data_IF_981547795018
#
_entry.id   IF_981547795018
#
_cell.length_a   1.000
_cell.length_b   1.000
_cell.length_c   1.000
_cell.angle_alpha   90.00
_cell.angle_beta   90.00
_cell.angle_gamma   90.00
#
_symmetry.space_group_name_H-M   'P 1'
#
loop_
_entity.id
_entity.type
_entity.pdbx_description
1 polymer ?
#
# COMPACT_ATOMS: atom_id res chain seq x y z
N UNK A 1 -20.82 1.30 -0.97
CA UNK A 1 -20.15 2.67 -1.36
C UNK A 1 -18.25 2.01 -1.65
N UNK A 2 -17.54 1.80 -2.99
CA UNK A 2 -16.28 1.54 -3.03
C UNK A 2 -15.42 2.64 -2.25
N UNK A 3 -14.38 1.87 -1.60
CA UNK A 3 -13.29 2.43 -0.82
C UNK A 3 -12.39 2.99 -1.65
N UNK A 4 -12.30 4.35 -1.98
CA UNK A 4 -11.22 4.57 -2.95
C UNK A 4 -9.98 4.74 -2.80
N UNK A 5 -9.59 4.56 -1.62
CA UNK A 5 -8.06 3.91 -0.95
C UNK A 5 -7.84 1.89 -1.67
N UNK A 6 -8.83 1.37 -1.53
CA UNK A 6 -8.36 0.18 -1.90
C UNK A 6 -8.39 -0.17 -3.27
N UNK A 7 -9.11 0.53 -4.05
CA UNK A 7 -9.11 0.81 -5.44
C UNK A 7 -8.16 0.97 -6.11
N UNK A 8 -7.61 2.43 -5.63
CA UNK A 8 -6.16 2.65 -5.86
C UNK A 8 -4.85 1.44 -5.85
N UNK A 9 -4.60 1.26 -4.80
CA UNK A 9 -3.92 -0.26 -4.44
C UNK A 9 -4.02 -1.27 -5.34
N UNK A 10 -5.40 -1.41 -6.03
CA UNK A 10 -5.71 -2.63 -6.61
C UNK A 10 -5.15 -2.13 -7.86
N UNK A 11 -5.87 -0.77 -7.85
CA UNK A 11 -5.12 -0.52 -9.75
C UNK A 11 -3.72 0.02 -9.53
N UNK A 12 -3.10 -0.05 -8.33
CA UNK A 12 -1.59 -0.25 -8.69
C UNK A 12 -0.96 -1.16 -8.79
N UNK A 13 -1.65 -2.48 -8.04
CA UNK A 13 -1.09 -3.94 -7.95
C UNK A 13 -1.76 -4.27 -9.85
N UNK A 14 -2.74 -4.19 -10.20
CA UNK A 14 -2.54 -4.53 -11.39
C UNK A 14 -1.82 -3.77 -12.74
N UNK A 15 -1.89 -2.48 -12.35
CA UNK A 15 -0.47 -1.64 -13.53
C UNK A 15 0.87 -2.40 -12.90
N UNK A 16 1.04 -2.85 -11.98
CA UNK A 16 2.38 -3.48 -12.07
C UNK A 16 2.91 -4.60 -12.30
N UNK A 17 1.68 -5.59 -12.07
CA UNK A 17 1.90 -6.89 -12.82
C UNK A 17 1.01 -6.80 -14.09
N UNK A 18 0.37 -5.94 -14.95
CA UNK A 18 -0.05 -5.91 -15.78
C UNK A 18 -0.78 -7.09 -16.02
N UNK A 19 -1.48 -7.19 -15.00
CA UNK A 19 -3.30 -7.94 -14.60
C UNK A 19 -4.56 -7.37 -14.80
N UNK A 20 -5.10 -7.95 -15.02
CA UNK A 20 -6.54 -7.31 -14.78
C UNK A 20 -6.80 -7.02 -13.73
N UNK A 21 -7.58 -5.77 -13.22
CA UNK A 21 -8.09 -5.73 -12.15
C UNK A 21 -9.33 -6.88 -11.43
N UNK A 22 -9.53 -6.96 -12.64
CA UNK A 22 -10.65 -8.38 -11.80
C UNK A 22 -10.55 -9.85 -11.42
N UNK A 23 -8.72 -9.87 -12.03
CA UNK A 23 -8.53 -10.90 -10.70
C UNK A 23 -7.72 -10.03 -9.68
N UNK A 24 -7.88 -9.54 -9.12
CA UNK A 24 -7.26 -9.18 -8.23
C UNK A 24 -8.44 -9.16 -6.61
N UNK A 25 -8.17 -9.39 -5.60
CA UNK A 25 -9.51 -9.74 -4.73
C UNK A 25 -8.72 -9.35 -2.85
N UNK A 26 -9.11 -9.40 -2.68
CA UNK A 26 -8.63 -8.75 -1.18
C UNK A 26 -7.89 -10.21 -0.55
N UNK A 27 -8.37 -11.15 -0.58
CA UNK A 27 -8.44 -12.28 0.01
C UNK A 27 -6.99 -12.93 -0.94
N UNK A 28 -6.89 -12.18 -2.77
CA UNK A 28 -5.64 -13.22 -2.99
C UNK A 28 -4.38 -12.99 -2.69
N UNK A 29 -3.89 -13.64 -2.16
CA UNK A 29 -2.70 -13.84 -1.74
C UNK A 29 -1.43 -13.29 -3.12
N UNK A 30 -0.45 -12.53 -2.54
CA UNK A 30 0.66 -12.07 -3.51
C UNK A 30 1.23 -13.21 -4.38
N UNK A 31 1.35 -14.65 -3.53
CA UNK A 31 2.26 -15.12 -4.16
C UNK A 31 1.26 -15.92 -5.32
N UNK A 32 0.12 -16.06 -5.21
CA UNK A 32 -1.18 -16.28 -6.18
C UNK A 32 -1.24 -15.56 -7.34
N UNK A 33 -0.80 -14.43 -6.67
CA UNK A 33 -1.04 -13.41 -8.35
C UNK A 33 0.74 -13.54 -9.02
N UNK A 34 1.76 -14.18 -8.53
CA UNK A 34 2.73 -14.17 -9.27
C UNK A 34 3.24 -13.14 -8.83
N UNK A 35 3.50 -12.28 -7.41
CA UNK A 35 4.04 -11.27 -7.54
C UNK A 35 5.68 -11.96 -6.45
N UNK A 36 6.47 -11.68 -6.59
CA UNK A 36 7.62 -11.86 -6.13
C UNK A 36 8.10 -10.68 -5.52
N UNK A 37 9.32 -10.95 -4.43
CA UNK A 37 9.84 -10.10 -3.57
C UNK A 37 10.12 -8.89 -4.14
N UNK A 38 10.84 -8.62 -5.51
CA UNK A 38 11.04 -7.66 -6.46
C UNK A 38 9.43 -6.57 -6.32
N UNK A 39 8.73 -7.82 -6.99
CA UNK A 39 7.40 -6.94 -7.33
C UNK A 39 6.71 -6.58 -6.38
N UNK A 40 6.57 -7.08 -5.05
CA UNK A 40 6.69 -6.20 -3.78
C UNK A 40 6.79 -5.01 -3.52
N UNK A 41 8.53 -4.57 -3.42
CA UNK A 41 9.24 -3.35 -3.39
C UNK A 41 8.90 -2.19 -4.50
N UNK A 42 8.46 -2.84 -6.02
CA UNK A 42 8.20 -2.10 -6.51
C UNK A 42 6.86 -1.54 -6.70
N UNK A 43 5.77 -2.36 -6.13
CA UNK A 43 4.43 -1.62 -5.67
C UNK A 43 4.74 -0.95 -4.71
N UNK A 44 5.22 -1.54 -3.31
CA UNK A 44 4.87 -0.64 -2.32
C UNK A 44 5.82 1.27 -2.48
N UNK A 45 6.78 0.98 -3.84
CA UNK A 45 7.44 2.08 -4.04
C UNK A 45 6.04 3.08 -4.44
N UNK A 46 5.24 2.42 -5.25
CA UNK A 46 4.21 2.83 -6.27
C UNK A 46 3.54 3.62 -5.47
N UNK A 47 3.34 2.70 -3.77
CA UNK A 47 2.24 3.10 -3.13
C UNK A 47 2.55 4.47 -2.71
N UNK A 48 3.91 4.39 -1.64
CA UNK A 48 4.25 5.17 -1.08
C UNK A 48 4.04 6.78 -2.11
N UNK A 49 4.52 6.79 -3.37
CA UNK A 49 4.42 7.47 -4.19
C UNK A 49 2.78 8.17 -4.02
N UNK A 50 2.22 7.44 -4.28
CA UNK A 50 0.73 7.93 -4.57
C UNK A 50 0.41 8.37 -3.25
N UNK A 51 0.24 7.69 -2.10
CA UNK A 51 -0.30 8.38 -1.26
C UNK A 51 0.57 9.18 -0.18
N UNK A 52 1.68 9.35 -0.36
CA UNK A 52 2.80 10.11 0.00
C UNK A 52 3.11 9.46 1.40
N UNK A 53 3.08 8.69 1.66
CA UNK A 53 3.48 8.18 2.69
C UNK A 53 4.66 7.11 2.83
N UNK A 54 5.49 6.67 3.90
CA UNK A 54 6.43 5.72 4.04
C UNK A 54 6.09 4.56 4.97
N UNK A 55 6.50 3.52 3.59
CA UNK A 55 6.00 2.06 4.23
C UNK A 55 7.25 1.35 5.08
N UNK A 56 7.31 1.22 6.53
CA UNK A 56 8.73 0.51 6.96
C UNK A 56 8.71 -1.18 6.35
N UNK A 57 10.12 -1.46 6.60
CA UNK A 57 10.43 -2.59 6.33
C UNK A 57 9.54 -3.74 7.19
N UNK A 58 9.43 -3.74 8.19
CA UNK A 58 8.44 -4.14 9.23
C UNK A 58 6.76 -4.38 8.38
N UNK A 59 6.37 -3.40 7.83
CA UNK A 59 5.44 -3.85 7.44
C UNK A 59 5.32 -4.23 6.17
N UNK A 60 6.24 -4.36 5.34
CA UNK A 60 6.55 -4.63 4.38
C UNK A 60 6.72 -6.45 4.23
N UNK A 61 7.26 -6.71 5.31
CA UNK A 61 7.25 -8.16 5.33
C UNK A 61 6.66 -9.07 5.75
N UNK A 62 5.03 -7.91 6.65
CA UNK A 62 4.01 -9.15 7.23
C UNK A 62 2.90 -8.66 6.17
N UNK A 63 3.51 -8.55 4.38
CA UNK A 63 1.91 -8.20 3.70
C UNK A 63 2.08 -9.61 2.90
N UNK A 64 1.27 -10.44 3.06
CA UNK A 64 1.31 -11.55 2.18
C UNK A 64 -0.42 -11.99 1.54
N UNK A 65 -1.19 -10.56 1.64
CA UNK A 65 -2.27 -10.76 0.47
C UNK A 65 -2.54 -9.36 0.11
N UNK A 66 -3.61 -9.22 -0.73
CA UNK A 66 -3.91 -7.54 -1.24
C UNK A 66 -4.77 -7.00 -0.09
N UNK A 67 -4.84 -7.58 0.96
CA UNK A 67 -5.95 -7.12 2.00
C UNK A 67 -4.83 -6.58 2.72
N UNK A 68 -4.09 -7.45 3.34
CA UNK A 68 -2.77 -6.80 3.69
C UNK A 68 -1.97 -5.40 3.63
N UNK A 69 -1.99 -5.30 2.31
CA UNK A 69 -1.36 -4.35 1.15
C UNK A 69 -2.27 -3.07 2.04
N UNK A 70 -4.08 -3.19 1.43
CA UNK A 70 -4.65 -2.37 1.95
C UNK A 70 -4.64 -1.78 3.39
N UNK A 71 -4.68 -2.69 4.27
CA UNK A 71 -5.02 -2.13 5.94
C UNK A 71 -3.63 -1.75 6.19
N UNK A 72 -2.49 -2.04 5.56
CA UNK A 72 -0.94 -1.38 6.23
C UNK A 72 -1.31 -0.09 5.20
N UNK A 73 -1.74 0.36 4.23
CA UNK A 73 -1.93 1.26 3.42
C UNK A 73 -2.66 2.61 4.29
N UNK A 74 -3.78 1.86 4.75
CA UNK A 74 -4.49 2.31 4.85
C UNK A 74 -4.31 3.63 6.78
N UNK A 75 -4.07 2.36 7.44
CA UNK A 75 -3.14 2.89 8.66
C UNK A 75 -1.91 4.02 8.48
N UNK A 76 -1.49 3.77 7.62
CA UNK A 76 0.12 4.74 7.56
C UNK A 76 -0.84 6.32 6.93
N UNK A 77 -1.51 5.87 5.69
CA UNK A 77 -2.69 7.21 5.47
C UNK A 77 -3.13 7.84 6.77
N UNK A 78 -3.84 7.12 7.91
CA UNK A 78 -4.58 7.83 8.59
C UNK A 78 -3.07 8.18 9.84
N UNK A 79 -2.09 8.05 10.03
CA UNK A 79 -1.32 8.20 10.71
C UNK A 79 -0.47 9.53 9.94
N UNK A 80 -0.61 9.18 9.01
CA UNK A 80 -0.13 10.35 7.99
C UNK A 80 -1.05 11.39 8.33
N UNK A 81 -1.95 11.86 8.22
CA UNK A 81 -3.21 12.76 8.37
C UNK A 81 -3.01 13.20 9.78
N UNK A 82 -3.05 12.34 11.01
CA UNK A 82 -2.30 12.78 12.46
C UNK A 82 -1.73 13.17 12.25
N UNK A 83 -0.43 12.80 11.90
CA UNK A 83 1.07 13.61 12.45
C UNK A 83 1.00 15.01 11.18
N UNK A 84 0.30 15.33 10.56
CA UNK A 84 -0.10 16.53 9.34
C UNK A 84 -0.73 17.27 10.27
N UNK A 85 -1.78 17.07 11.49
CA UNK A 85 -2.64 17.68 12.11
C UNK A 85 -1.80 18.28 13.79
N UNK A 86 -0.82 17.37 13.77
CA UNK A 86 0.35 17.84 14.75
C UNK A 86 1.51 18.74 14.14
N UNK A 87 2.00 17.88 13.21
CA UNK A 87 3.09 17.57 12.79
C UNK A 87 3.76 19.08 12.43
N UNK A 88 2.93 19.77 12.79
CA UNK A 88 3.64 21.23 12.40
C UNK A 88 4.51 20.88 13.59
N UNK A 89 4.15 20.07 14.32
CA UNK A 89 5.69 20.17 15.56
C UNK A 89 7.10 19.54 14.82
N UNK A 90 6.98 18.95 14.23
CA UNK A 90 7.86 18.07 14.02
C UNK A 90 8.44 18.45 12.95
N UNK A 91 8.81 18.55 13.04
CA UNK A 91 9.39 18.45 12.46
C UNK A 91 10.67 17.60 12.29
N UNK A 92 10.49 17.53 12.35
CA UNK A 92 11.12 17.54 12.64
C UNK A 92 11.61 17.26 12.17
N UNK A 93 11.92 16.83 12.60
CA UNK A 93 12.51 16.06 12.10
C UNK A 93 12.98 15.77 11.62
N UNK A 94 13.10 15.82 11.65
CA UNK A 94 13.29 15.59 10.89
C UNK A 94 13.48 15.15 10.64
#
# INVERSE_FOLDING_TARGET
MSDSLEEKVIATLASVKRIPEDQIKLESSLQDLGIDSLDTFTLLFELESKFNISIPDDEARNIRTVNDIVAGVRRLVEASKDSSTLGSTAPTAS
#
